data_IF_867918888146
#
_entry.id   IF_867918888146
#
_cell.length_a   1.000
_cell.length_b   1.000
_cell.length_c   1.000
_cell.angle_alpha   90.00
_cell.angle_beta   90.00
_cell.angle_gamma   90.00
#
_symmetry.space_group_name_H-M   'P 1'
#
loop_
_entity.id
_entity.type
_entity.pdbx_description
1 polymer ?
#
# COMPACT_ATOMS: atom_id res chain seq x y z
N UNK A 1 -12.77 4.95 1.32
CA UNK A 1 -12.13 5.54 0.59
C UNK A 1 -10.45 4.65 1.21
N UNK A 2 -10.11 3.96 1.08
CA UNK A 2 -8.83 3.36 1.23
C UNK A 2 -7.99 2.96 0.10
N UNK A 3 -6.48 3.39 0.23
CA UNK A 3 -5.75 3.20 -0.99
C UNK A 3 -4.98 1.65 -0.90
N UNK A 4 -5.06 1.10 -1.78
CA UNK A 4 -4.02 0.24 -1.87
C UNK A 4 -3.03 -0.30 -2.74
N UNK A 5 -2.11 -0.93 -2.56
CA UNK A 5 -1.11 -1.37 -3.67
C UNK A 5 -0.77 -3.06 -3.50
N UNK A 6 -0.96 -3.48 -5.20
CA UNK A 6 -0.32 -4.56 -4.97
C UNK A 6 1.07 -4.67 -5.09
N UNK A 7 1.89 -5.35 -4.26
CA UNK A 7 2.86 -5.67 -3.96
C UNK A 7 3.55 -6.94 -3.91
N UNK A 8 5.02 -7.45 -4.97
CA UNK A 8 5.69 -8.57 -4.35
C UNK A 8 6.68 -9.01 -3.79
N UNK A 9 6.69 -9.22 -2.72
CA UNK A 9 7.38 -9.92 -1.32
C UNK A 9 8.64 -10.19 -1.87
N UNK A 10 9.71 -10.41 -1.54
CA UNK A 10 11.36 -11.13 -1.49
C UNK A 10 10.47 -12.72 -0.59
N UNK A 11 10.74 -13.83 -1.47
CA UNK A 11 10.48 -15.17 -1.32
C UNK A 11 8.79 -15.41 -0.81
N UNK A 12 8.48 -14.83 -2.03
CA UNK A 12 6.61 -15.13 -2.73
C UNK A 12 6.97 -15.02 -4.27
N UNK A 13 6.64 -15.71 -4.61
CA UNK A 13 6.41 -15.57 -6.04
C UNK A 13 4.86 -15.13 -6.26
N UNK A 14 3.98 -15.11 -5.03
CA UNK A 14 2.24 -14.58 -4.66
C UNK A 14 2.64 -12.81 -5.16
N UNK A 15 1.61 -12.63 -5.27
CA UNK A 15 1.02 -11.03 -5.20
C UNK A 15 0.56 -10.69 -4.18
N UNK A 16 0.96 -9.95 -3.31
CA UNK A 16 -0.50 -9.47 -2.37
C UNK A 16 -0.76 -7.84 -2.25
N UNK A 17 -1.84 -7.40 -1.97
CA UNK A 17 -2.58 -6.44 -1.49
C UNK A 17 -1.98 -5.89 0.21
N UNK A 18 -1.69 -4.44 -0.12
CA UNK A 18 -1.27 -3.94 0.96
C UNK A 18 -1.61 -2.52 1.40
N UNK A 19 -2.22 -2.06 2.20
CA UNK A 19 -2.74 -1.41 2.39
C UNK A 19 -1.65 -0.14 2.47
N UNK A 20 -2.05 1.47 1.87
CA UNK A 20 -1.13 2.10 1.59
C UNK A 20 -1.66 3.23 2.59
N UNK A 21 -0.73 3.64 3.61
CA UNK A 21 -0.96 4.77 4.48
C UNK A 21 -1.49 6.02 3.98
N UNK A 22 -2.72 6.75 4.56
CA UNK A 22 -3.46 7.60 3.96
C UNK A 22 -2.67 8.76 3.67
N UNK A 23 -2.64 9.25 2.84
CA UNK A 23 -2.10 10.21 1.71
C UNK A 23 -0.86 10.28 1.09
N UNK A 24 -0.46 9.06 0.77
CA UNK A 24 0.36 8.88 0.16
C UNK A 24 0.21 7.42 -1.08
N UNK A 25 0.66 7.84 -1.88
CA UNK A 25 0.61 7.26 -3.69
C UNK A 25 1.88 6.53 -3.68
N UNK A 26 1.57 5.02 -4.33
CA UNK A 26 2.77 4.37 -4.07
C UNK A 26 3.02 3.75 -6.19
N UNK A 27 4.40 4.61 -6.32
CA UNK A 27 4.21 4.46 -7.81
C UNK A 27 4.39 2.52 -8.65
N UNK A 28 4.22 1.98 -9.39
CA UNK A 28 4.60 0.55 -9.64
C UNK A 28 6.62 0.76 -10.38
N UNK A 29 7.16 -0.44 -9.65
CA UNK A 29 8.36 -0.69 -9.45
C UNK A 29 8.77 0.35 -8.33
N UNK A 30 8.43 0.73 -7.79
CA UNK A 30 8.57 1.35 -6.38
C UNK A 30 9.09 0.31 -5.52
N UNK A 31 10.40 0.33 -4.56
CA UNK A 31 10.74 -0.69 -3.54
C UNK A 31 9.78 0.03 -2.20
N UNK A 32 9.41 -0.94 -1.47
CA UNK A 32 8.11 -0.38 -0.39
C UNK A 32 9.32 -1.45 0.58
N UNK A 33 8.87 -1.27 1.94
CA UNK A 33 8.76 -1.98 3.15
C UNK A 33 7.28 -2.59 3.27
N UNK A 34 6.89 -3.68 3.12
CA UNK A 34 5.85 -4.16 3.48
C UNK A 34 5.43 -5.02 5.24
N UNK A 35 4.62 -5.16 6.33
CA UNK A 35 4.35 -5.53 7.06
C UNK A 35 3.80 -7.31 6.72
N UNK A 36 4.62 -8.44 6.61
CA UNK A 36 3.75 -9.67 6.20
C UNK A 36 3.36 -10.48 7.60
N UNK A 37 2.43 -11.73 7.54
CA UNK A 37 2.41 -12.69 8.87
C UNK A 37 3.50 -12.95 9.39
N UNK A 38 4.97 -13.04 8.41
CA UNK A 38 6.09 -13.10 9.28
C UNK A 38 7.12 -12.25 9.68
N UNK A 39 6.53 -11.33 10.02
CA UNK A 39 7.25 -10.11 9.78
C UNK A 39 7.93 -9.10 8.45
N UNK A 40 8.42 -8.03 9.22
CA UNK A 40 8.92 -7.00 7.38
C UNK A 40 9.42 -7.42 6.35
N UNK A 41 9.24 -7.26 5.08
CA UNK A 41 9.80 -7.71 3.95
C UNK A 41 10.01 -6.76 3.53
N UNK A 42 10.76 -6.68 2.17
CA UNK A 42 10.93 -5.89 1.18
C UNK A 42 10.04 -6.30 0.10
N UNK A 43 9.15 -5.63 -0.91
CA UNK A 43 8.64 -5.76 -1.80
C UNK A 43 8.90 -4.84 -2.93
N UNK A 44 8.49 -5.11 -4.17
CA UNK A 44 8.49 -4.03 -5.28
C UNK A 44 6.90 -3.85 -5.66
N UNK A 45 6.23 -3.12 -5.79
CA UNK A 45 4.73 -2.20 -6.03
C UNK A 45 4.88 -2.78 -7.47
N UNK A 46 3.95 -3.52 -7.75
CA UNK A 46 3.68 -4.20 -9.21
C UNK A 46 2.98 -3.41 -10.22
N UNK A 47 1.98 -2.18 -9.42
CA UNK A 47 1.25 -1.46 -10.13
C UNK A 47 1.33 0.20 -9.58
N UNK A 48 0.51 1.36 -10.27
CA UNK A 48 0.34 2.31 -8.86
C UNK A 48 -0.72 1.40 -7.96
N UNK A 49 -0.82 2.62 -6.66
CA UNK A 49 -1.75 2.32 -5.97
C UNK A 49 -2.72 2.80 -6.04
N UNK A 50 -4.18 2.29 -5.75
CA UNK A 50 -5.47 2.30 -6.60
C UNK A 50 -6.41 2.40 -5.12
N UNK A 51 -7.20 3.73 -5.44
CA UNK A 51 -8.41 3.89 -4.33
C UNK A 51 -9.24 3.61 -4.64
N UNK A 52 -10.00 2.34 -3.26
CA UNK A 52 -10.77 1.82 -3.50
C UNK A 52 -11.98 2.26 -2.24
N UNK A 53 -13.33 2.04 -2.53
CA UNK A 53 -14.34 2.61 -1.78
C UNK A 53 -14.28 1.79 0.02
N UNK A 54 -14.13 0.56 -0.57
CA UNK A 54 -14.17 -0.27 0.87
C UNK A 54 -13.38 -1.70 0.55
N UNK A 55 -12.57 -2.16 2.11
CA UNK A 55 -12.02 -3.64 2.14
C UNK A 55 -12.16 -4.74 1.36
N UNK A 56 -14.34 -4.75 1.44
CA UNK A 56 -14.80 -5.76 0.52
C UNK A 56 -14.43 -5.41 -0.88
N UNK A 57 -14.85 -4.42 -1.36
CA UNK A 57 -14.33 -3.89 -2.63
C UNK A 57 -12.94 -4.30 -3.42
N UNK A 58 -11.90 -4.37 -2.28
CA UNK A 58 -10.70 -4.74 -2.75
C UNK A 58 -10.47 -6.38 -2.80
N UNK A 59 -11.45 -6.85 -2.04
CA UNK A 59 -11.47 -8.25 -2.17
C UNK A 59 -12.28 -9.14 -3.20
N UNK A 60 -13.01 -8.21 -4.04
CA UNK A 60 -13.92 -8.50 -4.88
C UNK A 60 -13.20 -8.03 -6.29
N UNK A 61 -11.97 -6.75 -6.61
CA UNK A 61 -11.33 -6.72 -6.99
C UNK A 61 -10.03 -7.44 -7.24
N UNK A 62 -9.74 -8.12 -6.23
CA UNK A 62 -8.09 -8.88 -6.40
C UNK A 62 -8.59 -9.84 -6.09
N UNK A 63 -9.38 -11.02 -6.93
CA UNK A 63 -9.61 -11.95 -6.75
C UNK A 63 -8.69 -13.37 -6.72
N UNK A 64 -8.31 -13.53 -5.82
CA UNK A 64 -7.09 -14.36 -5.67
C UNK A 64 -5.63 -13.85 -4.88
N UNK A 65 -6.44 -12.51 -4.49
CA UNK A 65 -4.97 -12.25 -2.91
C UNK A 65 -5.38 -12.87 -1.87
N UNK A 66 -4.41 -12.91 -1.67
CA UNK A 66 -4.72 -13.51 0.39
C UNK A 66 -4.46 -12.36 1.28
N UNK A 67 -5.37 -12.41 2.06
CA UNK A 67 -5.48 -10.85 3.48
C UNK A 67 -5.46 -12.13 5.09
N UNK A 68 -5.28 -11.07 5.60
CA UNK A 68 -5.44 -10.03 5.89
C UNK A 68 -4.67 -8.45 5.40
N UNK A 69 -4.82 -7.60 5.25
CA UNK A 69 -3.69 -6.64 4.46
C UNK A 69 -3.09 -5.80 5.18
N UNK A 70 -2.33 -6.32 5.57
CA UNK A 70 -0.97 -5.67 6.40
C UNK A 70 -0.55 -4.44 5.07
N UNK A 71 -0.01 -3.37 6.13
CA UNK A 71 0.36 -1.96 5.80
C UNK A 71 1.74 -2.26 4.92
N UNK A 72 1.90 -0.93 4.21
CA UNK A 72 3.01 -0.50 3.70
C UNK A 72 3.76 0.45 5.23
N UNK A 73 5.03 -0.02 5.36
CA UNK A 73 5.52 0.69 6.53
C UNK A 73 7.20 2.03 6.41
N UNK A 74 7.76 1.50 4.48
CA UNK A 74 8.56 2.36 4.24
C UNK A 74 8.69 2.34 2.61
N UNK A 75 8.65 3.45 1.95
CA UNK A 75 9.10 3.65 0.74
C UNK A 75 10.89 3.87 0.85
N UNK A 76 11.33 3.17 -0.80
CA UNK A 76 12.61 4.01 -1.16
C UNK A 76 12.23 4.87 -1.67
N UNK A 77 12.85 6.34 -1.44
CA UNK A 77 12.98 7.26 -2.40
C UNK A 77 14.47 7.30 -2.99
N UNK A 78 14.73 8.47 -2.30
CA UNK A 78 17.17 8.63 -2.03
C UNK A 78 17.30 7.86 -0.76
N UNK A 79 16.46 7.53 0.13
CA UNK A 79 16.79 7.09 1.53
C UNK A 79 15.38 6.19 1.75
N UNK A 80 15.05 4.82 2.64
CA UNK A 80 13.92 4.29 3.03
C UNK A 80 13.36 5.40 4.22
N UNK A 81 12.19 6.07 3.97
CA UNK A 81 11.36 6.84 4.42
C UNK A 81 9.75 5.93 4.56
N UNK A 82 9.82 6.26 6.56
CA UNK A 82 8.65 5.37 6.73
C UNK A 82 7.36 6.35 6.48
N UNK A 83 6.61 5.47 5.95
CA UNK A 83 4.83 6.18 5.84
C UNK A 83 4.34 6.42 6.97
N UNK A 84 4.14 7.68 7.80
CA UNK A 84 3.21 7.68 8.38
C UNK A 84 2.01 7.76 7.84
N UNK A 85 1.01 7.94 8.71
CA UNK A 85 -0.34 7.94 8.38
C UNK A 85 -0.44 9.70 8.67
N UNK A 86 -0.66 10.32 7.58
CA UNK A 86 -1.27 11.68 7.91
C UNK A 86 -2.27 12.08 8.77
N UNK A 87 -2.51 12.48 9.92
CA UNK A 87 -3.83 12.99 10.37
C UNK A 87 -4.41 13.74 9.75
N UNK A 88 -6.01 13.39 9.12
CA UNK A 88 -6.99 14.35 8.84
C UNK A 88 -6.74 15.53 9.04
N UNK A 89 -6.41 15.98 9.63
CA UNK A 89 -6.21 17.24 10.82
C UNK A 89 -4.95 18.20 9.14
N UNK A 90 -4.53 17.34 8.56
CA UNK A 90 -3.21 17.92 8.14
C UNK A 90 -3.55 18.28 6.86
N UNK A 91 -4.50 17.34 6.35
CA UNK A 91 -5.12 17.98 4.81
C UNK A 91 -5.29 18.97 4.06
N UNK A 92 -4.63 19.32 3.09
CA UNK A 92 -4.54 20.47 2.09
C UNK A 92 -6.06 20.47 2.02
N UNK A 93 -6.71 21.29 2.46
CA UNK A 93 -8.45 21.85 1.80
C UNK A 93 -8.24 21.83 0.49
N UNK A 94 -7.95 21.11 -0.01
CA UNK A 94 -8.24 21.09 -1.83
C UNK A 94 -9.43 20.22 -1.79
N UNK A 95 -10.52 20.46 -2.90
CA UNK A 95 -12.13 19.71 -2.85
C UNK A 95 -12.82 20.13 -1.74
N UNK A 96 -13.20 21.46 -2.14
CA UNK A 96 -14.48 22.07 -1.38
C UNK A 96 -14.89 22.70 -2.60
N UNK A 97 -15.08 22.04 -3.94
CA UNK A 97 -16.10 22.92 -4.77
C UNK A 97 -16.75 21.78 -5.60
#
# INVERSE_FOLDING_TARGET
MITVVLAKHSGSNKKYTFRVPDGHCIHGGTRIIVDTMRGMKEAVACCNSIDIESEEAACELFQGVTLPLKRVLMVETKAWKPLLEIPFSQKPLEFMF
#
